data_IF_675787200884
#
_entry.id   IF_675787200884
#
_cell.length_a   1.000
_cell.length_b   1.000
_cell.length_c   1.000
_cell.angle_alpha   90.00
_cell.angle_beta   90.00
_cell.angle_gamma   90.00
#
_symmetry.space_group_name_H-M   'P 1'
#
loop_
_entity.id
_entity.type
_entity.pdbx_description
1 polymer ?
#
# COMPACT_ATOMS: atom_id res chain seq x y z
N UNK A 1 -32.87 -11.26 31.89
CA UNK A 1 -31.71 -11.86 31.68
C UNK A 1 -30.76 -10.54 32.54
N UNK A 2 -30.21 -11.10 32.85
CA UNK A 2 -28.77 -10.32 34.21
C UNK A 2 -28.40 -9.33 33.21
N UNK A 3 -28.37 -7.51 33.82
CA UNK A 3 -27.62 -6.63 33.25
C UNK A 3 -25.85 -7.05 33.20
N UNK A 4 -25.62 -8.44 33.92
CA UNK A 4 -24.52 -8.63 33.97
C UNK A 4 -24.10 -9.29 32.85
N UNK A 5 -25.13 -10.18 32.30
CA UNK A 5 -25.21 -10.79 30.81
C UNK A 5 -25.56 -10.00 29.88
N UNK A 6 -26.05 -9.24 29.85
CA UNK A 6 -26.36 -8.03 28.96
C UNK A 6 -24.53 -7.09 28.56
N UNK A 7 -23.99 -6.92 29.39
CA UNK A 7 -22.58 -5.87 29.59
C UNK A 7 -21.93 -6.73 28.96
N UNK A 8 -21.77 -8.21 29.30
CA UNK A 8 -20.64 -9.09 28.89
C UNK A 8 -20.99 -9.36 27.23
N UNK A 9 -22.32 -9.68 26.82
CA UNK A 9 -22.67 -9.55 25.03
C UNK A 9 -22.19 -8.25 24.38
N UNK A 10 -22.17 -7.50 24.91
CA UNK A 10 -21.74 -5.54 24.51
C UNK A 10 -20.60 -5.98 24.43
N UNK A 11 -19.68 -6.20 25.28
CA UNK A 11 -18.47 -6.22 25.09
C UNK A 11 -17.77 -6.63 24.43
N UNK A 12 -18.17 -8.03 24.04
CA UNK A 12 -17.86 -9.20 22.64
C UNK A 12 -18.23 -8.48 21.29
N UNK A 13 -19.50 -7.67 21.46
CA UNK A 13 -19.51 -7.25 20.03
C UNK A 13 -18.72 -5.88 20.15
N UNK A 14 -18.29 -5.48 20.97
CA UNK A 14 -17.29 -4.13 20.86
C UNK A 14 -15.98 -4.52 20.23
N UNK A 15 -14.95 -5.85 21.09
CA UNK A 15 -13.96 -6.37 20.90
C UNK A 15 -14.45 -6.75 19.53
N UNK A 16 -15.51 -7.52 18.63
CA UNK A 16 -15.10 -8.28 17.42
C UNK A 16 -15.40 -6.95 16.65
N UNK A 17 -15.98 -6.28 16.91
CA UNK A 17 -15.98 -5.07 15.82
C UNK A 17 -14.56 -4.26 15.85
N UNK A 18 -14.25 -3.92 16.62
CA UNK A 18 -12.52 -3.45 17.13
C UNK A 18 -11.56 -4.07 16.56
N UNK A 19 -11.72 -5.52 16.67
CA UNK A 19 -11.22 -6.67 15.75
C UNK A 19 -10.64 -6.11 13.87
N UNK A 20 -11.90 -6.44 13.98
CA UNK A 20 -12.38 -5.51 11.90
C UNK A 20 -11.93 -4.24 11.67
N UNK A 21 -12.04 -3.88 12.43
CA UNK A 21 -10.99 -2.29 12.06
C UNK A 21 -9.93 -2.55 12.29
N UNK A 22 -8.83 -3.27 13.13
CA UNK A 22 -7.65 -3.31 13.21
C UNK A 22 -7.03 -4.16 11.60
N UNK A 23 -7.83 -5.15 11.62
CA UNK A 23 -7.49 -6.06 10.56
C UNK A 23 -7.46 -5.20 9.16
N UNK A 24 -8.68 -3.93 8.95
CA UNK A 24 -8.69 -3.57 7.78
C UNK A 24 -7.55 -2.60 7.93
N UNK A 25 -7.19 -1.79 8.90
CA UNK A 25 -6.00 -0.59 9.03
C UNK A 25 -4.49 -1.36 8.71
N UNK A 26 -4.41 -2.70 9.54
CA UNK A 26 -3.48 -3.55 8.93
C UNK A 26 -3.73 -3.82 7.35
N UNK A 27 -4.43 -4.07 6.76
CA UNK A 27 -4.22 -4.32 5.43
C UNK A 27 -3.89 -3.49 4.50
N UNK A 28 -5.08 -2.30 5.49
CA UNK A 28 -4.75 -0.64 4.08
C UNK A 28 -2.86 -0.25 4.64
N UNK A 29 -2.50 -0.43 5.27
CA UNK A 29 -1.30 0.27 5.83
C UNK A 29 -0.52 -0.74 4.93
N UNK A 30 -0.54 -2.04 5.22
CA UNK A 30 0.17 -3.24 4.30
C UNK A 30 0.76 -2.91 2.97
N UNK A 31 -0.71 -2.82 2.50
CA UNK A 31 -1.28 -2.45 1.24
C UNK A 31 -0.77 -0.93 0.64
N UNK A 32 -0.85 0.07 1.26
CA UNK A 32 -0.26 1.04 1.09
C UNK A 32 1.64 0.83 1.02
N UNK A 33 2.05 0.36 2.16
CA UNK A 33 3.47 0.10 2.16
C UNK A 33 4.30 -0.55 0.98
N UNK A 34 3.42 -1.46 0.80
CA UNK A 34 3.49 -2.44 -0.73
C UNK A 34 3.59 -1.58 -1.76
N UNK A 35 2.77 -0.63 -2.28
CA UNK A 35 2.49 0.04 -3.55
C UNK A 35 3.20 1.74 -3.44
N UNK A 36 3.80 1.76 -2.54
CA UNK A 36 4.92 3.59 -2.22
C UNK A 36 6.13 2.43 -1.89
N UNK A 37 6.46 1.41 -2.35
CA UNK A 37 7.97 0.99 -2.38
C UNK A 37 8.15 1.45 -3.52
N UNK A 38 9.82 1.82 -3.63
CA UNK A 38 10.33 2.30 -4.80
C UNK A 38 10.25 1.31 -5.96
N UNK A 39 10.48 0.07 -5.67
CA UNK A 39 10.37 -0.89 -6.74
C UNK A 39 9.29 -1.05 -7.10
N UNK A 40 8.39 -0.56 -6.51
CA UNK A 40 6.42 -0.83 -7.18
C UNK A 40 5.71 -0.05 -7.87
N UNK A 41 6.26 1.63 -7.54
CA UNK A 41 5.50 2.55 -7.72
C UNK A 41 6.28 3.15 -8.71
N UNK A 42 8.00 3.32 -8.90
CA UNK A 42 9.08 3.68 -9.85
C UNK A 42 8.22 3.63 -11.28
N UNK A 43 8.30 2.37 -11.93
CA UNK A 43 7.77 1.55 -13.08
C UNK A 43 6.20 2.72 -13.31
N UNK A 44 5.27 2.34 -12.84
CA UNK A 44 4.27 3.29 -12.89
C UNK A 44 4.21 4.48 -12.86
N UNK A 45 5.37 5.04 -12.06
CA UNK A 45 5.79 7.12 -12.23
C UNK A 45 6.49 7.00 -13.49
N UNK A 46 7.32 6.12 -14.03
CA UNK A 46 8.35 6.32 -14.93
C UNK A 46 7.35 6.14 -15.94
N UNK A 47 6.02 5.47 -16.13
CA UNK A 47 5.59 5.56 -17.21
C UNK A 47 4.44 6.57 -17.59
N UNK A 48 3.96 7.11 -16.59
CA UNK A 48 2.90 8.57 -16.35
C UNK A 48 3.72 9.50 -16.49
N UNK A 49 4.45 9.39 -15.90
CA UNK A 49 5.89 10.91 -16.20
C UNK A 49 6.18 10.82 -18.03
N UNK A 50 6.42 9.88 -18.85
CA UNK A 50 6.79 9.98 -19.67
C UNK A 50 5.34 9.61 -20.77
N UNK A 51 4.12 9.59 -20.47
CA UNK A 51 3.34 9.60 -21.19
C UNK A 51 2.42 11.31 -21.28
N UNK A 52 2.73 11.81 -19.79
CA UNK A 52 2.22 13.29 -19.90
C UNK A 52 3.06 14.05 -19.92
N UNK A 53 4.41 14.04 -20.08
CA UNK A 53 5.33 15.06 -20.34
C UNK A 53 5.84 14.84 -21.79
N UNK A 54 5.51 13.66 -22.24
CA UNK A 54 6.17 13.45 -23.98
C UNK A 54 5.60 14.17 -24.96
N UNK A 55 3.99 14.81 -24.19
CA UNK A 55 3.53 15.67 -25.12
C UNK A 55 4.11 17.20 -25.48
N UNK A 56 5.22 17.26 -24.07
CA UNK A 56 5.68 18.70 -24.36
C UNK A 56 7.02 19.04 -25.05
N UNK A 57 7.48 17.69 -23.95
CA UNK A 57 8.89 17.36 -24.33
C UNK A 57 8.96 16.45 -25.70
N UNK A 58 9.18 16.89 -26.98
CA UNK A 58 9.22 15.54 -28.18
C UNK A 58 10.47 15.90 -28.33
N UNK A 59 11.64 15.10 -27.76
CA UNK A 59 12.64 14.34 -27.74
C UNK A 59 11.83 13.12 -28.77
N UNK A 60 11.54 12.87 -30.05
CA UNK A 60 11.94 12.37 -31.04
C UNK A 60 12.82 11.49 -31.21
N UNK A 61 12.78 10.32 -31.95
CA UNK A 61 14.08 9.69 -32.37
C UNK A 61 15.10 10.84 -33.16
N UNK A 62 14.05 11.63 -34.35
CA UNK A 62 15.05 11.98 -35.16
C UNK A 62 15.76 13.48 -33.88
N UNK A 63 15.91 13.96 -32.87
CA UNK A 63 16.59 14.51 -32.14
C UNK A 63 17.60 13.82 -31.38
N UNK A 64 17.10 12.73 -30.73
CA UNK A 64 17.88 11.63 -30.01
C UNK A 64 19.38 11.85 -30.14
N UNK A 65 19.89 11.66 -31.26
CA UNK A 65 21.49 11.85 -31.87
C UNK A 65 22.22 13.07 -31.28
N UNK A 66 21.08 14.47 -31.52
CA UNK A 66 21.91 15.68 -31.22
C UNK A 66 21.86 15.89 -29.69
N UNK A 67 20.83 14.94 -29.20
CA UNK A 67 20.69 15.46 -27.62
C UNK A 67 21.39 14.17 -26.77
N UNK A 68 21.83 13.13 -27.67
CA UNK A 68 22.67 11.78 -27.06
C UNK A 68 24.31 12.69 -27.35
N UNK A 69 24.59 13.24 -28.09
CA UNK A 69 26.02 14.06 -28.75
C UNK A 69 26.12 15.38 -27.61
N UNK A 70 25.44 16.12 -27.16
CA UNK A 70 25.36 17.24 -26.24
C UNK A 70 25.12 16.35 -24.89
N UNK A 71 24.79 15.61 -24.56
CA UNK A 71 24.96 15.01 -22.87
C UNK A 71 26.29 14.13 -22.93
N UNK A 72 26.62 13.59 -23.86
CA UNK A 72 27.99 13.01 -24.01
C UNK A 72 29.12 13.93 -24.07
N UNK A 73 29.12 15.03 -24.72
CA UNK A 73 30.03 16.15 -24.32
C UNK A 73 29.83 16.89 -23.20
N UNK A 74 28.68 17.01 -22.63
CA UNK A 74 28.87 17.33 -20.81
C UNK A 74 29.15 16.26 -20.06
N UNK A 75 29.69 15.42 -20.84
CA UNK A 75 30.09 13.91 -19.80
C UNK A 75 31.21 14.27 -19.70
N UNK A 76 32.02 15.19 -21.06
CA UNK A 76 33.40 14.89 -20.64
C UNK A 76 34.09 15.37 -19.92
N UNK A 77 35.18 14.23 -18.90
CA UNK A 77 35.67 14.01 -17.47
C UNK A 77 34.72 14.73 -16.68
N UNK A 78 33.67 14.47 -16.96
CA UNK A 78 32.31 14.22 -15.56
C UNK A 78 31.87 12.73 -15.52
N UNK A 79 32.11 12.37 -13.75
CA UNK A 79 31.16 10.79 -14.17
C UNK A 79 29.88 11.28 -13.76
N UNK A 80 29.29 12.51 -13.50
CA UNK A 80 27.74 12.77 -13.54
C UNK A 80 27.31 14.20 -13.93
N UNK A 81 26.33 14.58 -14.52
CA UNK A 81 25.86 15.56 -14.73
C UNK A 81 25.02 16.50 -14.01
N UNK A 82 24.79 17.95 -13.96
CA UNK A 82 23.48 18.44 -12.80
C UNK A 82 22.63 18.76 -14.01
N UNK A 83 21.52 18.14 -13.96
CA UNK A 83 20.88 19.09 -14.84
C UNK A 83 20.00 20.12 -14.21
N UNK A 84 20.34 22.07 -14.51
CA UNK A 84 19.45 22.98 -13.46
C UNK A 84 18.02 22.66 -13.50
N UNK A 85 17.10 22.47 -11.92
CA UNK A 85 16.13 22.76 -11.92
C UNK A 85 15.76 23.44 -10.62
N UNK A 86 15.23 24.29 -10.98
CA UNK A 86 15.12 24.90 -9.94
C UNK A 86 14.83 24.85 -8.19
N UNK A 87 14.35 23.70 -8.12
CA UNK A 87 13.89 23.00 -6.75
C UNK A 87 14.77 21.73 -6.20
N UNK A 88 15.09 20.83 -7.33
CA UNK A 88 15.59 19.82 -7.59
C UNK A 88 16.71 19.17 -8.62
N UNK A 89 18.04 19.58 -8.00
CA UNK A 89 19.25 19.27 -9.54
C UNK A 89 19.34 17.77 -9.54
N UNK A 90 18.72 17.18 -10.50
CA UNK A 90 18.72 15.72 -11.03
C UNK A 90 20.14 15.48 -11.72
N UNK A 91 21.10 14.43 -10.82
CA UNK A 91 21.96 14.26 -11.10
C UNK A 91 22.02 13.06 -12.25
N UNK A 92 22.35 12.90 -13.29
CA UNK A 92 22.75 11.82 -14.33
C UNK A 92 24.35 11.61 -14.13
N UNK A 93 24.04 9.60 -14.66
CA UNK A 93 25.40 8.75 -14.46
C UNK A 93 25.68 9.19 -16.27
N UNK A 94 26.87 9.35 -16.06
CA UNK A 94 27.49 9.23 -17.32
C UNK A 94 27.92 8.58 -18.07
N UNK A 95 28.14 7.44 -17.47
CA UNK A 95 28.09 5.94 -17.87
C UNK A 95 27.19 5.61 -18.64
N UNK A 96 25.48 5.28 -17.90
CA UNK A 96 24.61 5.24 -18.31
C UNK A 96 24.03 5.80 -19.39
N UNK A 97 24.05 6.79 -19.54
CA UNK A 97 23.93 7.82 -20.91
C UNK A 97 24.07 7.14 -22.55
N UNK A 98 26.04 6.77 -22.33
CA UNK A 98 26.24 6.18 -22.90
C UNK A 98 25.96 5.17 -23.64
N UNK A 99 25.39 4.16 -22.53
CA UNK A 99 25.13 2.78 -23.13
C UNK A 99 23.37 2.82 -23.51
N UNK A 100 22.89 3.84 -23.39
CA UNK A 100 21.45 4.25 -23.92
C UNK A 100 21.38 4.36 -25.71
N UNK A 101 20.64 3.32 -25.87
CA UNK A 101 20.90 2.80 -27.53
C UNK A 101 19.15 3.28 -28.23
N UNK A 102 18.49 3.70 -27.28
CA UNK A 102 16.87 4.81 -28.04
C UNK A 102 16.77 6.08 -27.27
N UNK A 103 15.88 6.54 -28.26
CA UNK A 103 15.50 7.71 -27.24
C UNK A 103 13.90 7.53 -26.26
N UNK A 104 13.72 6.33 -26.45
CA UNK A 104 12.64 5.79 -25.18
C UNK A 104 13.50 5.54 -23.81
N UNK A 105 14.51 4.62 -24.51
CA UNK A 105 15.59 3.80 -23.05
C UNK A 105 15.91 5.15 -22.21
N UNK A 106 16.44 6.50 -22.82
CA UNK A 106 16.83 7.63 -22.71
C UNK A 106 15.74 8.17 -21.75
N UNK A 107 14.46 8.35 -22.46
CA UNK A 107 13.37 9.03 -21.70
C UNK A 107 13.14 8.16 -20.00
N UNK A 108 13.24 6.95 -20.37
CA UNK A 108 13.31 6.12 -19.06
C UNK A 108 13.67 6.49 -17.92
N UNK A 109 15.10 6.45 -18.58
CA UNK A 109 16.28 6.55 -17.61
C UNK A 109 16.19 8.20 -16.85
N UNK A 110 15.83 8.70 -17.81
CA UNK A 110 15.47 10.84 -17.14
C UNK A 110 14.61 10.40 -16.18
N UNK A 111 13.68 10.44 -16.77
CA UNK A 111 12.26 10.17 -15.57
C UNK A 111 12.39 9.14 -14.41
N UNK A 112 13.08 8.18 -14.71
CA UNK A 112 13.27 7.49 -13.96
C UNK A 112 14.47 8.19 -12.61
N UNK A 113 15.05 8.80 -13.16
CA UNK A 113 16.07 9.72 -12.11
C UNK A 113 15.30 10.96 -11.41
N UNK A 114 14.44 11.64 -12.20
CA UNK A 114 13.42 12.28 -11.69
C UNK A 114 12.64 11.83 -10.41
N UNK A 115 11.89 11.00 -10.66
CA UNK A 115 11.37 9.72 -9.64
C UNK A 115 12.19 10.01 -8.96
N UNK A 116 13.29 9.04 -8.96
CA UNK A 116 14.03 8.97 -7.54
C UNK A 116 14.30 10.03 -6.46
N UNK A 117 14.74 10.98 -7.23
CA UNK A 117 14.76 12.46 -6.64
C UNK A 117 13.57 12.69 -6.28
N UNK A 118 12.27 12.81 -6.59
CA UNK A 118 11.11 12.59 -5.87
C UNK A 118 11.13 11.88 -4.68
N UNK A 119 10.84 10.82 -4.87
CA UNK A 119 10.81 9.62 -4.09
C UNK A 119 12.05 9.62 -3.15
N UNK A 120 12.89 10.29 -2.88
CA UNK A 120 13.61 10.72 -1.59
C UNK A 120 14.01 11.58 -1.20
N UNK A 121 13.17 13.02 -1.74
CA UNK A 121 12.89 14.02 -1.56
C UNK A 121 13.27 14.24 0.16
N UNK A 122 13.93 15.11 0.80
CA UNK A 122 13.70 15.34 1.96
C UNK A 122 13.01 16.43 3.02
N UNK A 123 11.38 15.77 3.04
CA UNK A 123 10.67 16.68 3.47
C UNK A 123 10.80 16.84 5.12
N UNK A 124 11.35 18.30 5.39
CA UNK A 124 11.17 18.77 6.71
C UNK A 124 9.47 18.47 7.30
N UNK A 125 9.17 17.57 7.36
CA UNK A 125 8.02 16.81 8.66
C UNK A 125 8.45 15.13 9.06
N UNK A 126 7.96 15.05 10.34
CA UNK A 126 7.94 13.56 10.42
C UNK A 126 6.92 12.54 10.31
N UNK A 127 6.09 12.95 10.38
CA UNK A 127 4.77 12.30 9.43
C UNK A 127 3.68 12.64 8.22
N UNK A 128 3.59 11.26 7.28
CA UNK A 128 2.68 11.79 6.57
C UNK A 128 1.80 12.46 6.17
N UNK A 129 0.69 12.56 6.95
CA UNK A 129 -0.22 13.28 7.67
C UNK A 129 -0.20 14.94 7.72
N UNK A 130 1.24 15.11 8.54
CA UNK A 130 1.88 16.67 8.62
C UNK A 130 2.45 17.04 7.12
N UNK A 131 3.49 16.15 6.81
CA UNK A 131 3.58 16.93 5.28
C UNK A 131 2.72 16.83 3.96
N UNK A 132 1.61 16.29 4.44
CA UNK A 132 0.89 16.06 2.91
C UNK A 132 -0.05 17.89 3.67
N UNK A 133 -0.47 17.99 4.40
CA UNK A 133 -0.89 19.53 4.82
C UNK A 133 -0.62 20.50 4.96
N UNK A 134 0.95 20.45 4.62
CA UNK A 134 2.00 21.28 4.56
C UNK A 134 2.71 22.12 3.48
N UNK A 135 2.58 20.80 2.87
CA UNK A 135 2.76 20.82 1.32
C UNK A 135 1.83 20.84 0.19
N UNK A 136 0.52 20.88 0.22
CA UNK A 136 -0.37 21.65 -0.65
C UNK A 136 -0.52 22.44 -1.81
N UNK A 137 0.11 23.28 -1.24
CA UNK A 137 0.42 24.46 -2.11
C UNK A 137 2.15 24.71 -2.82
N UNK A 138 2.46 23.35 -2.48
CA UNK A 138 3.87 23.39 -3.04
C UNK A 138 4.48 23.18 -4.65
N UNK A 139 5.11 23.31 -5.24
CA UNK A 139 4.75 23.29 -6.76
C UNK A 139 5.30 22.62 -8.04
N UNK A 140 6.36 21.73 -7.60
CA UNK A 140 6.95 20.49 -7.65
C UNK A 140 7.00 19.33 -6.77
N UNK A 141 7.82 18.93 -5.81
CA UNK A 141 8.00 18.19 -4.68
C UNK A 141 6.53 18.05 -3.60
N UNK A 142 5.55 19.01 -4.07
CA UNK A 142 4.97 19.04 -3.11
C UNK A 142 3.45 18.33 -3.17
N UNK A 143 2.25 18.32 -2.40
CA UNK A 143 0.91 18.08 -3.01
C UNK A 143 0.80 16.39 -3.04
N UNK A 144 0.36 15.97 -3.71
CA UNK A 144 -0.32 14.23 -3.49
C UNK A 144 1.11 13.52 -3.84
N UNK A 145 2.17 13.99 -4.60
CA UNK A 145 3.58 13.52 -4.50
C UNK A 145 4.05 12.47 -3.43
N UNK A 146 3.89 13.46 -2.27
CA UNK A 146 4.18 13.42 -1.06
C UNK A 146 3.82 11.49 -0.57
N UNK A 147 2.47 11.51 -0.89
CA UNK A 147 1.87 10.11 -0.51
C UNK A 147 2.58 9.17 -1.45
N UNK A 148 3.39 9.55 -2.67
CA UNK A 148 4.20 8.13 -3.01
C UNK A 148 5.58 8.57 -2.74
N UNK A 149 6.04 8.95 -1.66
CA UNK A 149 7.64 9.25 -1.46
C UNK A 149 8.00 8.21 -0.38
N UNK A 150 9.03 8.22 -0.30
CA UNK A 150 9.76 7.12 0.37
C UNK A 150 9.63 7.82 2.61
N UNK A 151 8.71 8.85 2.79
CA UNK A 151 8.06 9.32 4.10
C UNK A 151 7.00 9.01 4.16
N UNK A 152 6.27 8.44 3.08
CA UNK A 152 4.86 8.19 3.08
C UNK A 152 5.34 6.28 2.96
N UNK A 153 5.76 5.58 2.63
CA UNK A 153 6.01 4.15 2.79
C UNK A 153 6.78 4.37 4.15
N UNK A 154 7.84 4.63 4.49
CA UNK A 154 7.77 4.33 5.96
C UNK A 154 7.08 4.80 6.87
N UNK A 155 6.23 5.70 6.98
CA UNK A 155 4.73 5.87 7.94
C UNK A 155 4.27 4.97 7.88
N UNK A 156 3.40 4.61 6.34
CA UNK A 156 2.62 3.24 6.41
C UNK A 156 3.27 1.89 6.93
N UNK A 157 4.72 1.83 6.45
CA UNK A 157 5.16 0.60 7.72
C UNK A 157 5.29 0.74 9.11
N UNK A 158 5.10 1.90 9.16
CA UNK A 158 5.30 2.31 10.77
C UNK A 158 3.82 1.94 11.22
N UNK A 159 2.77 2.33 10.83
CA UNK A 159 1.35 2.48 10.68
C UNK A 159 0.86 0.63 11.00
N UNK A 160 1.70 -0.34 9.92
CA UNK A 160 1.38 -1.32 9.82
C UNK A 160 1.72 -2.29 11.19
N UNK A 161 3.03 -1.81 11.59
CA UNK A 161 3.88 -2.19 12.94
C UNK A 161 2.72 -1.72 13.83
N UNK A 162 2.28 -0.98 13.78
CA UNK A 162 1.45 -0.55 15.14
C UNK A 162 -0.12 -0.83 14.94
N UNK A 163 -0.98 -1.23 13.37
CA UNK A 163 -1.78 -2.22 13.48
C UNK A 163 -1.62 -3.89 14.08
N UNK A 164 -0.24 -4.28 13.57
CA UNK A 164 -0.27 -5.30 14.02
C UNK A 164 -0.15 -5.13 15.69
N UNK A 165 0.38 -4.71 16.50
CA UNK A 165 0.46 -4.72 18.02
C UNK A 165 -0.83 -4.85 18.31
N UNK A 166 -1.81 -3.86 17.81
CA UNK A 166 -3.23 -3.76 18.26
C UNK A 166 -3.97 -5.22 18.25
N UNK A 167 -3.42 -5.78 17.11
CA UNK A 167 -4.58 -6.60 16.39
C UNK A 167 -3.89 -7.89 17.39
N UNK A 168 -2.45 -7.94 17.67
CA UNK A 168 -2.48 -9.01 18.80
C UNK A 168 -2.74 -8.54 20.05
N UNK A 169 -2.83 -7.84 20.69
CA UNK A 169 -3.35 -7.34 22.04
C UNK A 169 -4.88 -7.87 21.91
N UNK A 170 -5.79 -6.82 20.82
CA UNK A 170 -7.08 -7.32 20.82
C UNK A 170 -7.49 -9.21 20.37
N UNK A 171 -6.58 -9.96 19.76
CA UNK A 171 -6.16 -10.92 20.15
C UNK A 171 -6.78 -11.65 21.72
N UNK A 172 -5.23 -11.17 22.12
CA UNK A 172 -4.85 -11.33 23.36
C UNK A 172 -6.12 -11.53 24.25
N UNK A 173 -6.64 -10.42 24.51
CA UNK A 173 -8.00 -10.00 25.11
C UNK A 173 -8.95 -10.78 24.76
N UNK A 174 -9.24 -11.14 23.66
CA UNK A 174 -10.36 -12.04 23.05
C UNK A 174 -10.15 -13.90 23.77
N UNK A 175 -8.67 -14.20 23.64
CA UNK A 175 -8.42 -15.52 24.41
C UNK A 175 -8.89 -15.36 26.06
N UNK A 176 -8.38 -14.02 26.93
CA UNK A 176 -9.09 -14.37 27.58
C UNK A 176 -9.73 -14.11 28.82
N UNK A 177 -11.14 -13.63 27.97
CA UNK A 177 -12.87 -13.39 27.90
C UNK A 177 -13.48 -14.09 26.86
N UNK A 178 -12.67 -15.56 26.37
CA UNK A 178 -13.28 -16.43 25.94
C UNK A 178 -12.96 -17.91 26.13
N UNK A 179 -13.54 -18.93 26.02
CA UNK A 179 -13.00 -20.30 25.44
C UNK A 179 -12.09 -20.37 24.15
N UNK A 180 -10.95 -20.81 24.31
CA UNK A 180 -10.00 -20.77 22.86
C UNK A 180 -10.79 -20.98 22.08
N UNK A 181 -11.36 -22.06 21.00
CA UNK A 181 -12.55 -22.20 20.19
C UNK A 181 -13.29 -21.21 19.97
N UNK A 182 -14.21 -20.65 20.73
CA UNK A 182 -14.82 -19.76 20.34
C UNK A 182 -13.91 -18.25 20.47
N UNK A 183 -13.09 -18.22 20.62
CA UNK A 183 -12.28 -17.27 20.28
C UNK A 183 -11.89 -17.37 19.21
N UNK A 184 -11.32 -18.35 18.56
CA UNK A 184 -10.98 -18.70 17.17
C UNK A 184 -12.21 -18.87 15.75
N UNK A 185 -13.02 -19.07 16.44
CA UNK A 185 -14.24 -18.45 15.55
C UNK A 185 -14.70 -17.41 15.21
N UNK A 186 -14.45 -16.33 16.18
CA UNK A 186 -14.52 -15.03 16.16
C UNK A 186 -13.75 -14.63 15.66
N UNK A 187 -12.57 -14.39 16.07
CA UNK A 187 -11.43 -14.24 14.89
C UNK A 187 -11.76 -14.42 13.41
N UNK A 188 -11.57 -15.81 13.09
CA UNK A 188 -12.03 -16.06 11.55
C UNK A 188 -13.29 -15.74 11.39
N UNK A 189 -14.43 -15.51 12.02
CA UNK A 189 -15.58 -14.70 11.49
C UNK A 189 -15.06 -13.48 10.76
N UNK A 190 -14.16 -12.57 12.21
CA UNK A 190 -14.05 -11.32 11.80
C UNK A 190 -13.10 -11.49 10.50
N UNK A 191 -12.08 -11.86 10.53
CA UNK A 191 -11.03 -11.95 8.90
C UNK A 191 -11.82 -12.45 8.44
N UNK A 192 -12.65 -13.60 7.99
CA UNK A 192 -13.69 -13.54 6.98
C UNK A 192 -14.61 -12.50 6.27
N UNK A 193 -15.27 -12.14 7.16
CA UNK A 193 -15.99 -10.63 6.82
C UNK A 193 -15.64 -9.97 6.15
N UNK A 194 -14.18 -9.39 6.84
CA UNK A 194 -13.25 -8.16 6.43
C UNK A 194 -12.50 -8.52 4.87
N UNK A 195 -12.07 -9.69 4.84
CA UNK A 195 -11.37 -10.68 3.17
C UNK A 195 -12.69 -10.18 2.33
N UNK A 196 -13.86 -10.44 2.58
CA UNK A 196 -15.41 -10.52 1.84
C UNK A 196 -15.05 -9.25 1.07
N UNK A 197 -14.63 -8.56 1.74
CA UNK A 197 -14.41 -6.69 0.72
C UNK A 197 -13.32 -7.04 -0.98
N UNK A 198 -12.66 -7.83 -0.85
CA UNK A 198 -12.41 -8.26 -2.41
C UNK A 198 -13.14 -8.29 -2.73
N UNK A 199 -14.54 -8.96 -2.81
CA UNK A 199 -15.43 -8.85 -4.18
C UNK A 199 -15.91 -7.65 -4.13
N UNK A 200 -15.94 -6.54 -3.32
CA UNK A 200 -16.75 -5.17 -3.63
C UNK A 200 -15.63 -4.25 -4.37
N UNK A 201 -14.18 -4.82 -4.25
CA UNK A 201 -13.29 -4.01 -4.96
C UNK A 201 -13.70 -3.18 -6.49
N UNK A 202 -13.72 -4.33 -7.54
CA UNK A 202 -14.00 -4.12 -8.55
C UNK A 202 -15.09 -2.70 -8.48
N UNK A 203 -15.70 -2.54 -7.64
CA UNK A 203 -17.12 -1.53 -7.44
C UNK A 203 -16.45 -0.42 -6.92
N UNK A 204 -15.85 -0.29 -5.94
CA UNK A 204 -14.85 0.78 -5.16
C UNK A 204 -14.03 1.30 -6.58
N UNK A 205 -12.93 0.30 -7.13
CA UNK A 205 -12.10 0.66 -7.95
C UNK A 205 -13.04 1.91 -9.53
N UNK A 206 -14.05 1.45 -9.80
CA UNK A 206 -15.16 2.26 -10.76
C UNK A 206 -15.32 3.19 -10.21
N UNK A 207 -15.89 3.59 -9.45
CA UNK A 207 -16.32 5.11 -8.17
C UNK A 207 -14.96 5.61 -8.02
N UNK A 208 -14.22 4.94 -7.80
CA UNK A 208 -12.55 5.99 -7.66
C UNK A 208 -12.42 6.35 -8.98
N UNK A 209 -12.56 6.07 -10.21
CA UNK A 209 -12.45 6.21 -11.26
C UNK A 209 -13.23 7.26 -12.21
N UNK A 210 -14.38 7.23 -11.47
CA UNK A 210 -15.43 8.36 -11.56
C UNK A 210 -15.49 9.30 -11.11
N UNK A 211 -14.83 9.83 -10.11
CA UNK A 211 -14.08 10.86 -9.42
C UNK A 211 -13.08 11.56 -10.13
N UNK A 212 -12.60 10.66 -11.38
CA UNK A 212 -10.90 11.59 -11.74
C UNK A 212 -11.84 11.86 -13.16
N UNK A 213 -10.90 12.96 -13.45
CA UNK A 213 -11.43 13.56 -14.88
C UNK A 213 -11.10 13.01 -16.23
N UNK A 214 -12.55 12.95 -16.73
CA UNK A 214 -11.95 11.83 -18.01
C UNK A 214 -10.21 11.86 -18.72
N UNK A 215 -9.83 13.16 -18.64
CA UNK A 215 -8.22 13.52 -19.47
C UNK A 215 -7.19 12.99 -18.32
N UNK A 216 -7.43 12.51 -17.37
CA UNK A 216 -6.67 12.21 -16.27
C UNK A 216 -6.90 10.63 -16.06
N UNK A 217 -7.81 10.08 -16.41
CA UNK A 217 -8.15 8.71 -16.00
C UNK A 217 -7.28 7.61 -17.37
N UNK A 218 -6.80 8.07 -18.43
CA UNK A 218 -5.79 7.17 -18.72
C UNK A 218 -4.39 7.45 -17.93
N UNK A 219 -4.13 8.06 -17.39
CA UNK A 219 -2.93 8.41 -16.26
C UNK A 219 -2.89 8.12 -15.28
N UNK A 220 -4.06 8.43 -14.67
CA UNK A 220 -4.27 7.64 -13.18
C UNK A 220 -4.82 6.16 -13.25
N UNK A 221 -5.34 5.61 -14.20
CA UNK A 221 -5.99 4.15 -13.98
C UNK A 221 -4.93 3.32 -14.08
N UNK A 222 -3.57 3.39 -14.42
CA UNK A 222 -2.62 2.00 -13.81
C UNK A 222 -2.36 2.03 -12.89
N UNK A 223 -2.42 3.72 -12.09
CA UNK A 223 -1.75 3.79 -10.90
C UNK A 223 -3.03 2.76 -10.16
N UNK A 224 -4.52 3.29 -9.87
CA UNK A 224 -5.40 2.86 -9.42
C UNK A 224 -5.28 0.78 -9.71
N UNK A 225 -5.11 0.77 -10.89
CA UNK A 225 -4.83 -0.72 -11.25
C UNK A 225 -4.18 -1.20 -10.50
N UNK A 226 -2.71 -1.03 -10.23
CA UNK A 226 -1.81 -1.63 -9.09
C UNK A 226 -2.15 -1.47 -7.60
N UNK A 227 -2.21 -0.54 -7.49
CA UNK A 227 -3.19 0.05 -5.83
C UNK A 227 -4.12 -1.09 -5.83
N UNK A 228 -5.71 -1.24 -6.30
CA UNK A 228 -6.29 -2.15 -6.18
C UNK A 228 -6.18 -3.41 -6.29
N UNK A 229 -4.76 -4.00 -7.44
CA UNK A 229 -4.48 -5.30 -7.36
C UNK A 229 -4.00 -5.88 -6.06
N UNK A 230 -3.07 -4.80 -5.26
CA UNK A 230 -2.39 -4.92 -4.25
C UNK A 230 -3.35 -5.44 -3.16
N UNK A 231 -4.47 -4.38 -2.78
CA UNK A 231 -5.52 -4.52 -1.91
C UNK A 231 -5.86 -5.81 -2.13
N UNK A 232 -6.69 -5.89 -3.38
CA UNK A 232 -7.70 -7.16 -3.36
C UNK A 232 -6.25 -8.23 -2.85
N UNK A 233 -5.12 -8.50 -3.22
CA UNK A 233 -4.36 -9.35 -3.11
C UNK A 233 -4.09 -9.77 -1.52
N UNK A 234 -4.07 -8.73 -1.02
CA UNK A 234 -3.97 -8.87 0.67
C UNK A 234 -5.50 -9.17 1.37
N UNK A 235 -6.60 -8.24 0.84
CA UNK A 235 -7.84 -8.37 1.56
C UNK A 235 -8.19 -10.07 1.24
N UNK A 236 -8.00 -10.85 -0.08
CA UNK A 236 -8.15 -12.27 -0.51
C UNK A 236 -6.56 -13.33 0.40
N UNK A 237 -6.19 -13.12 0.88
CA UNK A 237 -4.72 -13.61 1.71
C UNK A 237 -5.96 -13.49 3.08
N UNK A 238 -6.48 -12.20 3.54
CA UNK A 238 -6.99 -12.32 4.96
C UNK A 238 -8.49 -13.39 4.79
N UNK A 239 -8.91 -13.31 3.69
CA UNK A 239 -9.96 -14.47 3.56
C UNK A 239 -9.36 -15.91 3.88
N UNK A 240 -8.95 -15.98 3.30
CA UNK A 240 -8.28 -17.77 2.93
C UNK A 240 -7.73 -17.96 4.37
N UNK A 241 -7.10 -16.74 4.53
CA UNK A 241 -7.15 -17.40 6.80
C UNK A 241 -7.68 -17.51 7.66
N UNK A 242 -8.41 -16.36 7.67
CA UNK A 242 -9.68 -16.12 8.15
C UNK A 242 -10.88 -17.20 8.38
N UNK A 243 -10.69 -17.66 6.88
CA UNK A 243 -11.57 -19.07 6.60
C UNK A 243 -11.26 -20.26 7.22
N UNK A 244 -9.53 -20.79 7.31
CA UNK A 244 -8.85 -21.62 7.59
C UNK A 244 -9.30 -21.43 9.77
N UNK A 245 -8.88 -20.26 9.54
CA UNK A 245 -9.13 -20.12 11.27
C UNK A 245 -10.47 -20.64 11.57
N UNK A 246 -11.27 -20.34 10.99
CA UNK A 246 -12.72 -20.22 11.24
C UNK A 246 -13.22 -22.26 11.45
N UNK A 247 -12.44 -22.59 10.17
CA UNK A 247 -12.85 -23.89 10.01
C UNK A 247 -11.83 -24.88 11.23
N UNK A 248 -10.73 -24.20 11.75
CA UNK A 248 -10.42 -24.88 12.75
C UNK A 248 -10.59 -24.47 14.39
N UNK A 249 -11.56 -23.45 14.21
CA UNK A 249 -12.50 -22.83 15.25
C UNK A 249 -13.51 -23.65 15.61
N UNK A 250 -14.22 -24.26 14.67
CA UNK A 250 -15.35 -25.39 14.59
C UNK A 250 -14.78 -26.72 15.37
N UNK A 251 -13.43 -27.07 14.33
CA UNK A 251 -13.35 -28.73 14.63
C UNK A 251 -13.21 -28.20 16.13
N UNK A 252 -11.81 -27.92 16.61
CA UNK A 252 -11.59 -27.70 17.76
C UNK A 252 -12.96 -27.88 18.82
N UNK A 253 -14.01 -26.80 18.35
CA UNK A 253 -15.18 -26.63 19.23
C UNK A 253 -16.07 -28.01 19.26
N UNK A 254 -15.79 -28.87 18.30
CA UNK A 254 -17.01 -30.38 17.96
C UNK A 254 -15.95 -31.40 18.96
N UNK A 255 -14.64 -31.10 19.20
CA UNK A 255 -13.89 -32.34 19.10
C UNK A 255 -13.60 -32.21 21.18
N UNK A 256 -14.21 -30.87 21.58
CA UNK A 256 -13.87 -30.30 22.78
C UNK A 256 -15.08 -31.34 23.35
N UNK A 257 -16.75 -30.97 22.80
CA UNK A 257 -17.72 -31.16 23.35
C UNK A 257 -17.73 -32.47 23.37
N UNK A 258 -17.17 -33.39 22.20
CA UNK A 258 -17.34 -34.87 22.76
C UNK A 258 -16.78 -35.09 24.11
N UNK A 259 -14.84 -34.68 24.40
CA UNK A 259 -14.57 -35.10 25.04
C UNK A 259 -15.45 -34.91 26.45
N UNK A 260 -16.18 -33.56 26.64
CA UNK A 260 -16.82 -33.29 28.12
C UNK A 260 -18.12 -34.22 28.25
N UNK A 261 -18.90 -34.83 26.97
CA UNK A 261 -19.88 -35.83 27.15
C UNK A 261 -19.47 -37.04 27.47
N UNK A 262 -17.77 -37.50 26.88
CA UNK A 262 -17.48 -38.67 27.20
C UNK A 262 -16.87 -39.00 28.75
N UNK A 263 -16.55 -37.61 29.71
CA UNK A 263 -16.49 -37.25 30.62
C UNK A 263 -17.47 -37.51 31.61
N UNK A 264 -18.66 -37.05 31.16
CA UNK A 264 -19.76 -37.07 31.97
C UNK A 264 -20.96 -38.46 31.81
N UNK A 265 -20.51 -39.16 31.07
CA UNK A 265 -21.01 -40.69 30.82
C UNK A 265 -20.01 -41.64 31.89
N UNK A 266 -19.06 -41.60 31.90
CA UNK A 266 -17.54 -42.20 33.03
C UNK A 266 -18.05 -41.44 34.64
N UNK A 267 -19.11 -40.58 34.96
CA UNK A 267 -19.33 -40.45 36.54
C UNK A 267 -20.57 -40.92 36.93
N UNK A 268 -21.24 -41.73 36.10
CA UNK A 268 -22.54 -41.63 36.07
C UNK A 268 -22.06 -43.76 35.82
#
# INVERSE_FOLDING_TARGET
MSVAGFFKGLAKGILGFLLGVCIILLIMSLSLSQFTNHDSIKPQMVDILSSSVGSNMSIGEENFSSFKEMAAFACTGQETIELPSQDMPITLNCAEIQNLQSAEQFKTYMYGQIFDKMYYYNYNCTDIIQCFRQNQTASFAGGPFVLMSKTANDSFAKYTIYSLIALIVICILLLLFKPFSASLKGIGISATIVGLATFGMPSIKKLALQKVPAESQTVISPVLNSLFEILKKNFMICLIIGAAILAAGIILGIALKEKSKGKEKKKK
#
